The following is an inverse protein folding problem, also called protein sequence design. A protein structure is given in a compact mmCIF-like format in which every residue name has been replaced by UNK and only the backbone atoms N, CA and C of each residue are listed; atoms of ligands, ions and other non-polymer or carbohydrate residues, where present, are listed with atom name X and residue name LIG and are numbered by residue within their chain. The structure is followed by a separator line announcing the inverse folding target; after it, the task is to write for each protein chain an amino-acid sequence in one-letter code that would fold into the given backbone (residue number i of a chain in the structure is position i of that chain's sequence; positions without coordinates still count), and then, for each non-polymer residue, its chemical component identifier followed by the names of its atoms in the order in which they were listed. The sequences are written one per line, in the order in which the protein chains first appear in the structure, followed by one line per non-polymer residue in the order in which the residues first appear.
data_IF_542228314285
#
_entry.id   IF_542228314285
#
_cell.length_a   1.000
_cell.length_b   1.000
_cell.length_c   1.000
_cell.angle_alpha   90.00
_cell.angle_beta   90.00
_cell.angle_gamma   90.00
#
_symmetry.space_group_name_H-M   'P 1'
#
loop_
_entity.id
_entity.type
_entity.pdbx_description
1 polymer ?
#
# COMPACT_ATOMS: atom_id res chain seq x y z
N UNK A 1 10.96 -24.56 -96.76
CA UNK A 1 11.85 -24.20 -95.76
C UNK A 1 11.68 -22.60 -94.62
N UNK A 2 10.59 -22.64 -94.66
CA UNK A 2 9.63 -21.42 -93.59
C UNK A 2 9.39 -22.36 -92.53
N UNK A 3 9.18 -23.82 -92.01
CA UNK A 3 8.53 -24.53 -91.04
C UNK A 3 10.42 -24.82 -90.05
N UNK A 4 11.30 -25.00 -90.72
CA UNK A 4 12.77 -25.54 -89.93
C UNK A 4 13.26 -24.10 -89.25
N UNK A 5 12.74 -22.77 -89.09
CA UNK A 5 13.72 -21.87 -89.05
C UNK A 5 12.85 -21.24 -87.85
N UNK A 6 11.18 -21.47 -87.78
CA UNK A 6 10.66 -20.85 -86.65
C UNK A 6 10.43 -21.71 -85.49
N UNK A 7 11.03 -23.01 -85.33
CA UNK A 7 11.60 -23.72 -84.15
C UNK A 7 12.73 -23.53 -83.50
N UNK A 8 13.70 -23.28 -84.47
CA UNK A 8 15.18 -22.69 -83.99
C UNK A 8 14.80 -21.50 -83.62
N UNK A 9 13.85 -19.98 -83.96
CA UNK A 9 14.16 -19.24 -83.07
C UNK A 9 13.17 -19.29 -81.24
N UNK A 10 11.89 -20.32 -81.63
CA UNK A 10 11.39 -20.44 -80.58
C UNK A 10 12.15 -20.98 -79.54
N UNK A 11 13.00 -21.90 -79.95
CA UNK A 11 14.12 -22.51 -78.49
C UNK A 11 15.22 -21.40 -78.05
N UNK A 12 15.44 -21.02 -79.10
CA UNK A 12 16.06 -19.96 -78.87
C UNK A 12 15.45 -18.51 -77.64
N UNK A 13 14.47 -18.33 -77.97
CA UNK A 13 13.86 -17.23 -77.00
C UNK A 13 13.19 -18.05 -75.82
N UNK A 14 12.53 -19.57 -76.16
CA UNK A 14 13.10 -20.15 -74.76
C UNK A 14 13.83 -20.63 -73.48
N UNK A 15 15.26 -20.63 -74.50
CA UNK A 15 16.30 -20.75 -73.61
C UNK A 15 16.44 -19.11 -72.85
N UNK A 16 16.58 -17.96 -73.46
CA UNK A 16 16.71 -16.61 -72.99
C UNK A 16 15.67 -16.46 -71.39
N UNK A 17 14.96 -17.00 -71.89
CA UNK A 17 13.79 -16.43 -70.83
C UNK A 17 13.98 -17.79 -69.81
N UNK A 18 14.13 -18.52 -69.87
CA UNK A 18 14.68 -19.73 -68.59
C UNK A 18 16.18 -19.37 -67.72
N UNK A 19 16.86 -18.92 -68.97
CA UNK A 19 18.46 -18.00 -68.21
C UNK A 19 18.18 -16.70 -67.53
N UNK A 20 17.16 -16.27 -67.81
CA UNK A 20 17.00 -14.79 -67.27
C UNK A 20 16.23 -15.05 -66.09
N UNK A 21 15.13 -16.54 -65.61
CA UNK A 21 14.47 -16.66 -64.54
C UNK A 21 15.65 -17.07 -64.24
N UNK A 22 16.17 -17.96 -64.24
CA UNK A 22 17.26 -18.59 -63.14
C UNK A 22 18.30 -17.45 -62.50
N UNK A 23 18.81 -16.88 -63.37
CA UNK A 23 19.51 -15.52 -62.83
C UNK A 23 18.67 -14.55 -61.73
N UNK A 24 17.46 -14.22 -62.36
CA UNK A 24 16.51 -13.57 -61.28
C UNK A 24 16.32 -14.41 -59.82
N UNK A 25 16.45 -15.57 -60.02
CA UNK A 25 15.97 -16.31 -58.54
C UNK A 25 17.05 -16.44 -57.94
N UNK A 26 18.33 -16.51 -58.48
CA UNK A 26 19.83 -16.81 -57.70
C UNK A 26 19.88 -15.38 -57.21
N UNK A 27 19.81 -14.25 -57.84
CA UNK A 27 19.64 -13.08 -57.51
C UNK A 27 18.65 -12.76 -56.25
N UNK A 28 17.45 -13.12 -56.15
CA UNK A 28 16.74 -13.01 -55.16
C UNK A 28 17.14 -14.17 -53.98
N UNK A 29 17.99 -15.20 -53.85
CA UNK A 29 18.41 -16.06 -53.08
C UNK A 29 19.81 -15.32 -52.29
N UNK A 30 20.63 -14.19 -53.20
CA UNK A 30 21.66 -13.74 -52.36
C UNK A 30 21.21 -12.51 -51.82
N UNK A 31 20.26 -12.25 -51.97
CA UNK A 31 19.13 -10.46 -51.84
C UNK A 31 18.87 -11.51 -50.51
N UNK A 32 18.19 -12.52 -50.07
CA UNK A 32 17.54 -12.82 -48.67
C UNK A 32 18.79 -13.59 -48.10
N UNK A 33 19.82 -13.81 -48.20
CA UNK A 33 21.29 -14.48 -47.31
C UNK A 33 21.40 -13.44 -46.88
N UNK A 34 21.98 -12.29 -47.66
CA UNK A 34 22.17 -11.29 -47.27
C UNK A 34 21.86 -10.41 -46.01
N UNK A 35 20.11 -10.39 -46.48
CA UNK A 35 19.22 -9.85 -44.87
C UNK A 35 19.16 -10.26 -44.13
N UNK A 36 19.24 -12.47 -43.84
CA UNK A 36 19.65 -12.55 -42.80
C UNK A 36 20.96 -12.43 -42.24
N UNK A 37 21.88 -12.80 -43.03
CA UNK A 37 22.85 -12.69 -42.22
C UNK A 37 23.26 -11.06 -41.63
N UNK A 38 22.67 -10.00 -42.19
CA UNK A 38 22.56 -8.75 -41.28
C UNK A 38 21.46 -8.51 -40.69
N UNK A 39 20.34 -8.85 -40.18
CA UNK A 39 19.74 -9.45 -39.36
C UNK A 39 20.13 -10.53 -38.38
N UNK A 40 21.20 -11.25 -38.15
CA UNK A 40 21.45 -12.15 -37.41
C UNK A 40 22.44 -11.31 -36.94
N UNK A 41 23.55 -10.70 -37.43
CA UNK A 41 24.75 -9.87 -37.12
C UNK A 41 24.40 -8.11 -36.50
N UNK A 42 23.43 -8.04 -36.60
CA UNK A 42 22.35 -6.73 -36.13
C UNK A 42 21.60 -6.97 -34.38
N UNK A 43 21.02 -8.72 -34.49
CA UNK A 43 20.87 -9.38 -32.94
C UNK A 43 22.14 -9.45 -32.69
N UNK A 44 23.20 -9.77 -33.13
CA UNK A 44 24.32 -10.74 -32.43
C UNK A 44 24.87 -9.57 -31.55
N UNK A 45 24.81 -8.04 -31.94
CA UNK A 45 25.82 -6.44 -31.58
C UNK A 45 24.64 -6.22 -30.85
N UNK A 46 23.70 -6.59 -30.79
CA UNK A 46 22.47 -5.87 -30.11
C UNK A 46 22.62 -6.36 -28.82
N UNK A 47 22.21 -8.16 -28.73
CA UNK A 47 22.58 -8.82 -27.27
C UNK A 47 24.02 -8.79 -26.76
N UNK A 48 25.32 -8.66 -27.64
CA UNK A 48 26.41 -8.35 -26.88
C UNK A 48 26.91 -7.06 -26.35
N UNK A 49 25.65 -6.12 -27.04
CA UNK A 49 25.55 -4.90 -26.06
C UNK A 49 25.07 -4.29 -24.96
N UNK A 50 24.12 -5.07 -25.06
CA UNK A 50 22.93 -5.12 -24.01
C UNK A 50 24.06 -6.31 -22.45
N UNK A 51 24.74 -7.23 -23.36
CA UNK A 51 25.38 -7.91 -22.34
C UNK A 51 26.57 -7.16 -21.72
N UNK A 52 27.28 -6.23 -22.10
CA UNK A 52 28.34 -5.20 -21.94
C UNK A 52 27.97 -4.30 -21.59
N UNK A 53 26.60 -3.85 -21.52
CA UNK A 53 25.88 -2.97 -20.79
C UNK A 53 25.74 -3.38 -19.66
N UNK A 54 24.93 -4.30 -19.33
CA UNK A 54 24.60 -4.82 -18.11
C UNK A 54 25.73 -5.59 -17.47
N UNK A 55 26.87 -6.30 -17.94
CA UNK A 55 28.34 -6.12 -16.97
C UNK A 55 29.13 -5.11 -16.65
N UNK A 56 28.80 -3.64 -17.28
CA UNK A 56 29.48 -2.65 -16.88
C UNK A 56 28.49 -1.87 -16.00
N UNK A 57 27.58 -2.18 -15.88
CA UNK A 57 26.46 -1.48 -14.50
C UNK A 57 26.95 -2.35 -14.13
N UNK A 58 26.67 -3.73 -13.50
CA UNK A 58 26.98 -4.59 -12.13
C UNK A 58 28.46 -4.33 -11.95
N UNK A 59 29.53 -4.03 -12.70
CA UNK A 59 30.41 -3.76 -12.13
C UNK A 59 30.59 -2.64 -11.31
N UNK A 60 30.01 -1.37 -12.17
CA UNK A 60 29.97 -0.19 -11.72
C UNK A 60 28.85 -0.12 -10.03
N UNK A 61 28.13 -1.10 -9.65
CA UNK A 61 27.72 -0.70 -8.44
C UNK A 61 28.67 -1.82 -7.63
N UNK A 62 29.27 -2.86 -8.15
CA UNK A 62 30.41 -3.50 -7.17
C UNK A 62 31.83 -2.40 -6.90
N UNK A 63 32.18 -1.21 -7.94
CA UNK A 63 32.94 -0.51 -7.60
C UNK A 63 32.25 0.85 -6.58
N UNK A 64 30.84 1.03 -6.62
CA UNK A 64 30.19 2.08 -5.91
C UNK A 64 30.30 1.28 -4.28
N UNK A 65 30.07 0.11 -4.40
CA UNK A 65 30.24 -0.70 -3.33
C UNK A 65 31.11 -1.01 -2.55
N UNK A 66 32.53 -1.70 -3.45
CA UNK A 66 33.99 -1.47 -2.64
C UNK A 66 34.34 -0.21 -2.32
N UNK A 67 33.83 1.07 -2.34
CA UNK A 67 34.25 2.08 -1.92
C UNK A 67 33.70 2.22 -0.15
N UNK A 68 32.54 1.53 0.50
CA UNK A 68 32.34 1.16 1.68
C UNK A 68 32.97 0.08 2.15
N UNK A 69 33.92 0.62 3.44
CA UNK A 69 34.90 -0.43 4.40
C UNK A 69 33.63 -1.11 5.24
N UNK A 70 32.68 -2.29 4.79
CA UNK A 70 32.28 -3.12 5.43
C UNK A 70 32.67 -4.24 5.49
N UNK A 71 33.39 -4.43 6.28
CA UNK A 71 33.46 -6.07 6.52
C UNK A 71 32.45 -7.14 6.63
N UNK A 72 31.82 -7.70 5.90
CA UNK A 72 30.75 -8.72 5.99
C UNK A 72 30.53 -9.33 4.92
N UNK A 73 30.48 -10.72 5.21
CA UNK A 73 30.20 -11.57 4.41
C UNK A 73 29.17 -11.31 3.29
N UNK A 74 29.57 -11.50 1.92
CA UNK A 74 29.15 -10.89 0.67
C UNK A 74 27.06 -10.82 0.82
N UNK A 75 26.43 -11.28 1.63
CA UNK A 75 25.09 -11.47 1.42
C UNK A 75 24.08 -11.26 2.73
N UNK A 76 25.16 -10.03 3.17
CA UNK A 76 24.69 -9.89 4.67
C UNK A 76 24.33 -7.85 4.54
N UNK A 77 22.60 -7.78 4.02
CA UNK A 77 22.35 -6.42 4.07
C UNK A 77 22.53 -6.13 5.53
N UNK A 78 23.53 -4.89 5.76
CA UNK A 78 23.91 -4.35 7.01
C UNK A 78 22.25 -3.32 7.77
N UNK A 79 21.57 -3.92 8.65
CA UNK A 79 20.61 -2.92 9.17
C UNK A 79 21.54 -1.86 10.36
N UNK A 80 21.80 -0.77 9.94
CA UNK A 80 21.97 -0.25 10.75
C UNK A 80 20.44 0.61 11.21
N UNK A 81 20.73 1.08 12.89
CA UNK A 81 19.53 1.45 13.55
C UNK A 81 19.78 2.71 13.67
N UNK A 82 18.69 3.76 12.76
CA UNK A 82 18.58 5.07 13.38
C UNK A 82 18.05 5.45 14.58
N UNK A 83 18.05 6.76 14.70
CA UNK A 83 17.53 7.16 16.22
C UNK A 83 15.76 7.27 15.93
N UNK A 84 14.67 6.80 16.71
CA UNK A 84 13.57 6.16 17.22
C UNK A 84 12.84 7.90 16.31
N UNK A 85 12.14 7.44 15.26
CA UNK A 85 10.87 8.34 15.41
C UNK A 85 9.69 7.84 15.92
N UNK A 86 8.92 9.27 17.04
CA UNK A 86 7.48 9.01 17.82
C UNK A 86 6.75 9.50 16.93
N UNK A 87 5.24 9.04 16.95
CA UNK A 87 4.28 9.27 16.42
C UNK A 87 4.04 10.22 17.67
N UNK A 88 3.51 11.29 17.07
CA UNK A 88 2.46 12.63 18.03
C UNK A 88 1.18 12.03 18.63
N UNK A 89 1.10 12.28 19.94
CA UNK A 89 -0.20 12.36 20.28
C UNK A 89 -0.94 13.50 20.05
N UNK A 90 -2.17 13.30 19.95
CA UNK A 90 -3.42 14.74 20.07
C UNK A 90 -3.11 15.86 21.35
N UNK A 91 -2.75 16.90 21.28
CA UNK A 91 -2.23 17.66 22.07
C UNK A 91 -3.13 17.94 23.45
N UNK A 92 -4.72 17.51 23.43
CA UNK A 92 -5.39 17.68 24.35
C UNK A 92 -5.57 16.71 25.01
N UNK A 93 -4.92 15.39 24.61
CA UNK A 93 -4.61 13.81 25.41
C UNK A 93 -3.44 13.74 26.07
N UNK A 94 -2.36 15.04 25.85
CA UNK A 94 -1.05 15.30 26.75
C UNK A 94 -1.21 15.54 28.10
N UNK A 95 -1.11 14.55 29.08
CA UNK A 95 -1.92 14.38 30.75
C UNK A 95 -0.15 14.31 31.66
N UNK A 96 0.38 14.83 32.59
CA UNK A 96 1.30 14.47 33.00
C UNK A 96 1.18 13.69 34.26
N UNK A 97 0.01 13.95 34.81
CA UNK A 97 -0.45 12.51 35.65
C UNK A 97 -1.05 11.25 34.99
N UNK A 98 -0.71 10.73 33.83
CA UNK A 98 -1.57 9.61 33.15
C UNK A 98 -0.25 8.36 33.37
N UNK A 99 0.84 8.90 33.95
CA UNK A 99 1.64 7.50 34.32
C UNK A 99 3.01 7.51 32.98
N UNK A 100 2.82 7.75 31.61
CA UNK A 100 3.79 7.84 31.03
C UNK A 100 4.87 8.33 31.15
N UNK A 101 5.77 8.04 30.97
CA UNK A 101 7.29 8.69 31.36
C UNK A 101 7.04 9.87 30.90
N UNK A 102 7.31 11.46 31.84
CA UNK A 102 7.60 12.66 31.14
C UNK A 102 8.28 13.21 29.99
N UNK A 103 9.19 12.40 29.49
CA UNK A 103 9.90 12.41 28.62
C UNK A 103 8.98 11.93 27.31
N UNK A 104 8.04 11.27 27.12
CA UNK A 104 7.21 11.19 26.21
C UNK A 104 5.68 11.28 26.29
N UNK A 105 5.62 12.26 27.01
CA UNK A 105 4.30 12.07 27.17
C UNK A 105 3.28 12.77 26.03
N UNK A 106 4.17 13.82 25.32
CA UNK A 106 3.51 13.90 23.90
C UNK A 106 3.54 13.36 22.44
N UNK A 107 3.61 12.13 22.89
CA UNK A 107 3.41 10.83 21.91
C UNK A 107 2.50 9.76 22.18
N UNK A 108 1.94 8.50 21.26
CA UNK A 108 0.89 7.75 21.35
C UNK A 108 1.15 6.69 22.11
N UNK A 109 0.77 6.27 22.31
CA UNK A 109 1.33 4.64 23.24
C UNK A 109 -0.09 3.87 22.61
N UNK A 110 0.21 3.09 22.22
CA UNK A 110 -0.86 1.60 21.56
C UNK A 110 0.24 0.42 21.98
N UNK A 111 -0.86 -0.30 21.20
CA UNK A 111 -0.35 -1.80 21.04
C UNK A 111 -0.67 -2.54 19.98
N UNK A 112 -0.46 -3.68 19.36
CA UNK A 112 -0.86 -4.05 18.03
C UNK A 112 -1.27 -3.66 16.58
N UNK A 113 0.11 -2.50 16.29
CA UNK A 113 0.37 -1.91 15.54
C UNK A 113 0.11 -2.22 13.72
N UNK A 114 -0.70 -1.60 13.15
CA UNK A 114 -0.22 -2.04 11.95
C UNK A 114 0.06 -1.09 10.99
N UNK A 115 0.85 -1.26 9.30
CA UNK A 115 1.77 -0.35 9.07
C UNK A 115 1.44 -0.61 7.47
N UNK A 116 1.04 0.39 6.48
CA UNK A 116 0.93 0.16 4.90
C UNK A 116 1.73 1.01 4.80
N UNK A 117 1.76 1.02 3.31
CA UNK A 117 2.85 2.17 2.65
C UNK A 117 2.43 2.14 1.09
N UNK A 118 2.22 3.12 0.56
CA UNK A 118 1.64 3.76 -0.85
C UNK A 118 2.86 3.55 -2.00
N UNK A 119 2.06 3.31 -3.21
CA UNK A 119 3.44 3.69 -4.80
C UNK A 119 3.73 5.02 -4.46
N UNK A 120 3.85 5.71 -3.62
CA UNK A 120 4.27 7.29 -3.20
C UNK A 120 5.24 7.08 -2.31
N UNK A 121 5.55 6.07 -1.48
CA UNK A 121 6.25 6.27 -0.34
C UNK A 121 5.55 6.62 1.13
N UNK A 122 4.06 7.24 1.17
CA UNK A 122 3.59 7.44 2.41
C UNK A 122 2.85 6.31 3.04
N UNK A 123 3.40 6.29 4.25
CA UNK A 123 3.27 5.52 4.87
C UNK A 123 2.35 6.03 6.05
N UNK A 124 1.63 4.76 6.59
CA UNK A 124 0.25 4.85 7.17
C UNK A 124 0.32 4.15 8.39
N UNK A 125 0.44 4.04 9.72
CA UNK A 125 0.26 3.60 11.29
C UNK A 125 -1.18 3.60 12.07
N UNK A 126 -1.25 2.43 11.82
CA UNK A 126 -2.52 2.46 13.31
C UNK A 126 -1.89 1.57 14.10
N UNK A 127 -2.61 2.13 15.67
CA UNK A 127 -2.43 0.70 16.58
C UNK A 127 -3.63 1.45 17.59
N UNK A 128 -3.93 -0.21 18.32
CA UNK A 128 -4.75 0.38 19.29
C UNK A 128 -4.24 1.61 20.69
N UNK A 129 -5.22 1.92 21.00
CA UNK A 129 -5.09 2.87 22.27
C UNK A 129 -4.75 2.29 23.46
N UNK A 130 -3.79 2.16 24.12
CA UNK A 130 -3.68 1.72 25.50
C UNK A 130 -4.54 1.81 26.29
N UNK A 131 -5.19 1.01 27.11
CA UNK A 131 -6.51 0.92 27.90
C UNK A 131 -6.36 1.90 28.88
N UNK A 132 -4.94 1.77 29.60
CA UNK A 132 -4.67 2.74 30.77
C UNK A 132 -5.37 4.39 30.82
N UNK A 133 -5.89 4.69 29.53
CA UNK A 133 -5.93 6.28 29.43
C UNK A 133 -7.35 6.56 29.56
N UNK A 134 -8.48 6.43 29.98
CA UNK A 134 -9.46 7.23 30.18
C UNK A 134 -11.01 7.15 30.55
N UNK A 135 -12.24 7.36 30.77
CA UNK A 135 -13.15 7.82 32.06
C UNK A 135 -13.40 6.43 33.00
N UNK A 136 -13.95 6.78 33.88
CA UNK A 136 -14.33 5.31 34.79
C UNK A 136 -16.03 4.80 34.22
N UNK A 137 -16.38 5.59 33.37
CA UNK A 137 -17.85 4.24 32.50
C UNK A 137 -17.69 4.11 31.53
N UNK A 138 -18.58 3.20 31.59
CA UNK A 138 -18.55 2.12 30.69
C UNK A 138 -19.51 1.99 29.60
N UNK A 139 -19.64 1.40 28.10
CA UNK A 139 -20.41 1.46 27.17
C UNK A 139 -21.65 0.10 27.51
N UNK A 140 -21.43 -0.73 28.46
CA UNK A 140 -22.31 -1.86 28.52
C UNK A 140 -22.76 -1.56 30.46
N UNK A 141 -23.06 0.12 30.70
CA UNK A 141 -23.39 0.26 31.94
C UNK A 141 -25.01 0.46 31.21
N UNK A 142 -26.19 -0.50 32.42
CA UNK A 142 -25.82 -0.96 33.21
C UNK A 142 -26.18 -2.62 33.14
N UNK A 143 -26.59 -2.72 31.67
CA UNK A 143 -26.62 -4.42 31.44
C UNK A 143 -25.51 -5.31 31.86
N UNK A 144 -24.35 -5.05 31.96
CA UNK A 144 -23.39 -5.50 32.48
C UNK A 144 -22.81 -5.11 33.98
N UNK A 145 -23.78 -4.09 34.55
CA UNK A 145 -23.27 -4.01 35.68
C UNK A 145 -22.27 -2.99 36.24
N UNK A 146 -21.86 -1.76 35.24
CA UNK A 146 -21.00 -0.69 35.78
C UNK A 146 -21.91 1.17 35.45
N UNK A 147 -21.68 1.64 35.46
CA UNK A 147 -22.06 3.18 35.83
C UNK A 147 -22.79 3.89 34.46
N UNK A 148 -23.90 4.66 34.34
CA UNK A 148 -24.14 5.48 33.16
C UNK A 148 -23.24 6.70 32.57
N UNK A 149 -21.92 6.46 33.00
CA UNK A 149 -21.45 7.59 33.15
C UNK A 149 -21.21 8.10 31.47
N UNK A 150 -20.45 9.79 31.36
CA UNK A 150 -19.68 9.64 30.16
C UNK A 150 -17.77 9.03 30.11
N UNK A 151 -17.77 8.84 29.49
CA UNK A 151 -16.23 8.33 28.99
C UNK A 151 -15.67 9.41 28.57
N UNK A 152 -14.65 10.18 29.12
CA UNK A 152 -13.77 11.19 28.28
C UNK A 152 -12.53 10.42 27.11
N UNK A 153 -12.17 10.77 26.26
CA UNK A 153 -10.98 11.11 25.92
C UNK A 153 -10.60 12.35 26.35
N UNK A 154 -9.17 12.53 26.92
CA UNK A 154 -8.27 14.00 26.75
C UNK A 154 -9.11 14.71 27.77
N UNK A 155 -9.79 14.64 28.65
CA UNK A 155 -9.84 15.76 29.72
C UNK A 155 -9.07 16.35 30.73
N UNK A 156 -8.65 17.39 30.89
CA UNK A 156 -7.76 17.92 32.15
C UNK A 156 -8.19 18.29 33.52
N UNK A 157 -7.57 16.40 33.82
CA UNK A 157 -7.87 16.61 35.75
C UNK A 157 -8.73 14.88 36.12
N UNK A 158 -8.93 14.25 34.65
CA UNK A 158 -10.03 13.08 35.36
C UNK A 158 -8.79 12.01 35.13
N UNK A 159 -8.03 11.63 36.26
CA UNK A 159 -7.43 10.42 35.87
C UNK A 159 -8.47 9.18 35.83
N UNK A 160 -8.05 8.09 34.89
CA UNK A 160 -9.55 7.44 34.51
C UNK A 160 -8.72 6.58 33.82
N UNK A 161 -9.46 4.82 33.54
CA UNK A 161 -8.84 3.83 32.90
C UNK A 161 -9.13 2.94 31.83
N UNK A 162 -10.02 3.75 30.54
CA UNK A 162 -10.45 3.44 29.61
C UNK A 162 -10.63 4.78 28.36
N UNK A 163 -9.25 5.01 27.64
CA UNK A 163 -9.97 5.72 26.32
C UNK A 163 -10.06 4.88 25.28
N UNK A 164 -11.78 4.09 25.26
CA UNK A 164 -12.06 3.15 25.04
C UNK A 164 -12.42 3.00 23.69
N UNK A 165 -11.94 4.00 22.78
CA UNK A 165 -13.16 3.65 21.34
C UNK A 165 -12.61 4.47 20.01
N UNK A 166 -11.24 4.76 19.63
CA UNK A 166 -10.72 5.53 18.57
C UNK A 166 -8.99 4.64 18.44
N UNK A 167 -8.92 3.39 17.68
CA UNK A 167 -7.61 3.29 17.44
C UNK A 167 -6.78 4.93 16.92
N UNK A 168 -5.45 4.92 16.83
CA UNK A 168 -4.72 5.52 16.47
C UNK A 168 -4.74 5.87 14.84
N UNK A 169 -4.51 6.95 13.95
CA UNK A 169 -4.12 6.58 12.65
C UNK A 169 -2.94 7.74 12.04
N UNK A 170 -1.91 7.33 12.00
CA UNK A 170 -0.69 7.92 12.07
C UNK A 170 -0.52 8.05 10.50
N UNK A 171 0.24 8.89 9.64
CA UNK A 171 0.64 9.39 8.31
C UNK A 171 1.59 9.99 8.78
N UNK A 172 2.79 9.50 7.11
CA UNK A 172 3.64 10.13 6.87
C UNK A 172 3.49 10.25 5.43
N UNK A 173 4.03 11.46 4.89
CA UNK A 173 3.74 11.61 3.23
C UNK A 173 5.35 12.07 2.91
N UNK A 174 6.20 12.24 4.02
CA UNK A 174 7.67 12.24 3.73
C UNK A 174 8.79 11.14 3.66
N UNK A 175 8.44 10.19 3.57
CA UNK A 175 9.34 8.95 3.98
C UNK A 175 9.68 8.87 5.03
N UNK A 176 8.62 8.85 6.24
CA UNK A 176 8.90 8.65 7.62
C UNK A 176 9.48 9.40 8.29
N UNK A 177 9.59 10.71 7.87
CA UNK A 177 10.63 11.63 8.52
C UNK A 177 9.86 12.46 9.53
N UNK A 178 8.94 12.55 9.45
CA UNK A 178 7.75 13.31 10.61
C UNK A 178 6.47 12.17 10.47
N UNK A 179 5.79 12.51 11.43
CA UNK A 179 4.25 11.97 11.89
C UNK A 179 2.82 13.13 12.18
N UNK A 180 2.04 12.56 11.33
CA UNK A 180 0.80 13.35 11.81
C UNK A 180 -0.43 12.37 11.37
N UNK A 181 -1.53 12.77 12.12
CA UNK A 181 -2.76 12.39 12.42
C UNK A 181 -3.55 11.82 10.45
N UNK A 182 -3.90 10.95 10.27
CA UNK A 182 -4.18 10.92 9.29
C UNK A 182 -6.01 11.99 9.35
N UNK A 183 -6.16 12.80 8.02
CA UNK A 183 -7.66 13.44 7.88
C UNK A 183 -8.85 12.69 8.79
N UNK A 184 -9.87 13.51 9.48
CA UNK A 184 -10.31 13.77 9.98
C UNK A 184 -10.66 12.18 10.93
N UNK A 185 -9.47 12.30 11.73
CA UNK A 185 -8.92 11.09 12.83
C UNK A 185 -8.21 12.53 14.52
N UNK A 186 -9.13 13.40 14.07
CA UNK A 186 -9.12 14.02 15.32
C UNK A 186 -9.32 13.39 16.64
N UNK A 187 -9.41 13.68 18.02
CA UNK A 187 -9.96 12.91 19.06
C UNK A 187 -11.52 13.14 19.31
N UNK A 188 -12.31 12.41 19.48
CA UNK A 188 -14.01 12.07 19.43
C UNK A 188 -13.95 12.06 20.84
N UNK A 189 -14.53 13.55 21.70
CA UNK A 189 -15.21 13.51 22.29
C UNK A 189 -16.70 12.86 22.61
N UNK A 190 -16.32 12.06 24.47
CA UNK A 190 -16.47 10.58 24.49
C UNK A 190 -17.89 10.71 25.57
N UNK A 191 -19.30 10.27 24.74
CA UNK A 191 -20.10 9.40 25.93
C UNK A 191 -20.84 8.61 24.64
N UNK A 192 -22.47 7.56 25.54
CA UNK A 192 -22.55 7.15 24.33
C UNK A 192 -23.63 8.03 23.75
N UNK A 193 -24.06 9.00 24.05
CA UNK A 193 -24.85 9.93 23.42
C UNK A 193 -23.62 10.45 22.01
N UNK A 194 -22.98 11.33 22.46
CA UNK A 194 -21.49 11.38 21.52
C UNK A 194 -21.11 10.36 20.55
N UNK A 195 -21.00 9.20 21.18
CA UNK A 195 -20.98 8.25 20.08
C UNK A 195 -22.11 7.75 18.95
N UNK A 196 -23.24 8.38 19.82
CA UNK A 196 -24.45 7.93 18.71
C UNK A 196 -24.88 9.17 17.69
N UNK A 197 -24.54 10.65 18.19
CA UNK A 197 -24.21 11.84 17.50
C UNK A 197 -23.49 11.88 16.59
N UNK A 198 -22.45 11.42 16.74
CA UNK A 198 -21.21 11.46 16.13
C UNK A 198 -21.26 10.28 14.63
N UNK A 199 -21.61 9.41 15.06
CA UNK A 199 -21.81 8.57 14.21
C UNK A 199 -23.75 9.03 13.26
N UNK A 200 -24.32 9.88 13.26
CA UNK A 200 -24.86 10.65 12.66
C UNK A 200 -24.54 12.16 12.10
N UNK A 201 -23.47 12.65 12.90
CA UNK A 201 -23.33 13.43 12.06
C UNK A 201 -21.87 13.37 11.47
N UNK A 202 -20.83 11.98 12.07
CA UNK A 202 -19.90 12.13 11.18
C UNK A 202 -18.74 12.64 10.99
N UNK A 203 -18.12 11.30 11.01
CA UNK A 203 -16.28 11.77 10.56
C UNK A 203 -15.26 10.81 11.14
N UNK A 204 -14.07 10.74 10.64
CA UNK A 204 -13.45 8.89 10.66
C UNK A 204 -13.22 8.84 12.04
N UNK A 205 -12.92 9.50 13.34
CA UNK A 205 -12.71 9.20 14.78
C UNK A 205 -14.12 8.86 14.92
N UNK A 206 -15.05 9.77 15.01
CA UNK A 206 -16.66 9.72 15.69
C UNK A 206 -17.50 9.08 15.10
N UNK A 207 -16.69 7.82 14.78
CA UNK A 207 -17.10 6.27 14.53
C UNK A 207 -16.90 5.25 14.70
N UNK A 208 -15.88 5.32 15.78
CA UNK A 208 -15.12 4.51 16.67
C UNK A 208 -15.50 2.79 16.62
N UNK A 209 -13.81 2.51 16.25
CA UNK A 209 -13.57 1.11 16.53
C UNK A 209 -12.78 1.39 17.46
N UNK A 210 -12.17 0.06 18.13
CA UNK A 210 -11.25 -0.15 19.29
C UNK A 210 -9.74 -0.92 18.67
N UNK A 211 -9.62 -1.17 17.58
CA UNK A 211 -8.56 -2.13 16.89
C UNK A 211 -8.94 -2.33 15.69
N UNK A 212 -7.69 -2.49 14.60
CA UNK A 212 -7.62 -2.43 13.29
C UNK A 212 -6.09 -2.81 12.55
N UNK A 213 -6.78 -2.88 11.35
CA UNK A 213 -5.64 -3.14 10.40
C UNK A 213 -5.92 -2.60 8.76
N UNK A 214 -4.69 -2.21 8.57
CA UNK A 214 -4.74 -0.90 7.02
C UNK A 214 -4.05 -2.16 5.87
N UNK A 215 -4.80 -1.49 4.95
CA UNK A 215 -4.38 -1.98 3.38
C UNK A 215 -4.37 -0.31 2.14
N UNK A 216 -3.27 -0.52 1.46
CA UNK A 216 -3.70 -0.01 0.90
C UNK A 216 -3.90 -0.30 -0.84
N UNK A 217 -4.79 -0.27 -2.06
CA UNK A 217 -4.72 -0.58 -3.21
C UNK A 217 -3.78 -0.41 -4.11
N UNK A 218 -3.92 -0.97 -5.36
CA UNK A 218 -3.03 -1.02 -6.61
C UNK A 218 -2.95 0.89 -6.82
N UNK A 219 -3.93 1.64 -6.78
CA UNK A 219 -4.20 2.99 -6.80
C UNK A 219 -3.76 3.73 -5.64
N UNK A 220 -3.36 3.62 -4.60
CA UNK A 220 -2.73 4.23 -3.69
C UNK A 220 -4.30 4.82 -3.00
N UNK A 221 -5.01 3.96 -2.82
CA UNK A 221 -6.49 4.47 -1.91
C UNK A 221 -5.94 3.36 -0.63
N UNK A 222 -6.03 4.31 0.44
CA UNK A 222 -6.10 3.21 2.10
C UNK A 222 -7.19 2.92 2.00
N UNK A 223 -7.22 1.61 3.12
CA UNK A 223 -8.80 1.12 4.22
C UNK A 223 -8.02 0.89 5.22
N UNK A 224 -8.73 1.19 5.85
CA UNK A 224 -8.46 1.21 7.12
C UNK A 224 -9.86 0.96 7.55
N UNK A 225 -9.75 -0.68 8.77
CA UNK A 225 -10.48 -1.30 9.39
C UNK A 225 -10.59 -1.17 11.05
N UNK A 226 -11.45 -0.34 11.58
CA UNK A 226 -11.14 -0.11 12.78
C UNK A 226 -12.54 -1.45 13.34
N UNK A 227 -12.26 -2.06 14.30
CA UNK A 227 -13.42 -2.74 15.35
C UNK A 227 -13.37 -2.36 16.31
N UNK A 228 -14.62 -2.86 16.99
CA UNK A 228 -15.43 -2.54 18.26
C UNK A 228 -16.15 -3.95 18.24
N UNK A 229 -15.61 -5.12 19.14
CA UNK A 229 -16.41 -6.17 19.28
C UNK A 229 -17.31 -6.41 18.18
N UNK A 230 -18.58 -6.62 18.41
CA UNK A 230 -19.96 -6.76 17.33
C UNK A 230 -19.34 -6.08 16.01
N UNK A 231 -18.88 -4.76 15.53
CA UNK A 231 -18.81 -3.94 15.05
C UNK A 231 -17.73 -3.69 13.91
N UNK A 232 -17.73 -3.49 12.56
CA UNK A 232 -16.95 -3.30 11.82
C UNK A 232 -16.91 -1.87 11.23
N UNK A 233 -15.80 -0.86 11.38
CA UNK A 233 -16.14 0.81 10.56
C UNK A 233 -14.79 0.54 9.62
N UNK A 234 -15.18 0.91 8.04
CA UNK A 234 -14.46 0.48 7.17
C UNK A 234 -14.34 2.60 6.74
N UNK A 235 -12.56 2.92 6.72
CA UNK A 235 -12.48 4.14 6.67
C UNK A 235 -11.79 4.12 5.36
N UNK A 236 -12.06 4.70 4.52
CA UNK A 236 -11.20 4.87 2.94
C UNK A 236 -10.45 6.62 3.20
N UNK A 237 -8.89 6.51 2.88
CA UNK A 237 -8.50 7.40 2.70
C UNK A 237 -7.83 7.67 1.53
N UNK A 238 -7.60 9.30 0.77
CA UNK A 238 -6.78 9.28 -0.36
C UNK A 238 -5.41 9.95 0.02
N UNK A 239 -4.68 10.22 -1.06
CA UNK A 239 -3.73 11.53 -1.25
C UNK A 239 -3.09 10.99 0.53
N UNK A 240 -1.94 10.01 0.23
CA UNK A 240 -1.32 9.35 1.33
C UNK A 240 -1.95 9.53 2.55
N UNK A 241 -3.52 9.56 3.02
CA UNK A 241 -4.10 9.88 3.89
C UNK A 241 -4.48 11.34 4.40
N UNK A 242 -4.15 12.12 3.56
CA UNK A 242 -4.76 13.60 4.13
C UNK A 242 -5.69 13.85 3.79
N UNK A 243 -6.55 12.87 2.89
CA UNK A 243 -7.86 13.00 2.77
C UNK A 243 -9.23 11.68 2.91
N UNK A 244 -9.87 12.03 3.76
CA UNK A 244 -10.72 11.11 4.30
C UNK A 244 -12.53 10.95 2.86
N UNK A 245 -12.74 9.88 2.57
CA UNK A 245 -13.63 9.63 1.27
C UNK A 245 -14.65 9.29 1.98
N UNK A 246 -15.16 8.97 2.86
CA UNK A 246 -16.58 8.21 3.29
C UNK A 246 -17.31 8.90 3.93
N UNK A 247 -17.57 10.43 3.89
CA UNK A 247 -18.35 10.96 3.49
C UNK A 247 -18.71 11.24 5.63
N UNK A 248 -19.68 11.61 5.35
CA UNK A 248 -20.39 11.81 7.07
C UNK A 248 -21.21 11.17 7.70
N UNK A 249 -20.75 9.97 7.00
CA UNK A 249 -21.47 8.95 7.72
C UNK A 249 -20.98 7.58 7.39
N UNK A 250 -20.25 7.15 8.97
CA UNK A 250 -19.26 5.80 8.60
C UNK A 250 -20.18 4.43 8.31
N UNK A 251 -19.32 3.80 7.27
CA UNK A 251 -19.41 2.86 6.93
C UNK A 251 -19.67 1.12 7.99
N UNK A 252 -20.73 1.03 9.14
CA UNK A 252 -20.52 -0.28 9.66
C UNK A 252 -20.75 -1.38 8.88
N UNK A 253 -20.18 -2.37 9.28
CA UNK A 253 -20.58 -4.04 8.20
C UNK A 253 -20.57 -4.69 10.11
N UNK A 254 -21.93 -4.63 10.27
CA UNK A 254 -22.56 -5.72 11.42
C UNK A 254 -21.41 -6.85 10.96
N UNK A 255 -20.71 -7.89 12.39
CA UNK A 255 -20.33 -9.29 12.43
C UNK A 255 -21.46 -9.76 13.14
N UNK A 256 -20.72 -11.22 13.25
CA UNK A 256 -21.79 -12.17 14.27
C UNK A 256 -21.06 -12.25 15.07
N UNK A 257 -19.89 -11.67 15.74
CA UNK A 257 -19.27 -12.36 16.61
C UNK A 257 -18.15 -11.15 16.88
N UNK A 258 -17.84 -11.15 18.27
CA UNK A 258 -16.51 -10.34 18.58
C UNK A 258 -15.51 -10.18 17.85
N UNK A 259 -15.06 -9.64 17.23
CA UNK A 259 -13.78 -9.22 15.95
C UNK A 259 -12.81 -8.09 16.99
N UNK A 260 -11.63 -9.28 17.59
CA UNK A 260 -10.55 -8.47 17.85
C UNK A 260 -9.68 -8.16 16.71
N UNK A 261 -9.24 -8.40 15.77
CA UNK A 261 -8.22 -8.75 15.07
C UNK A 261 -8.77 -8.76 13.61
N UNK A 262 -9.07 -7.59 12.57
CA UNK A 262 -9.50 -8.20 11.36
C UNK A 262 -7.55 -8.14 10.19
N UNK A 263 -7.75 -8.77 9.69
CA UNK A 263 -6.31 -8.74 8.16
C UNK A 263 -7.26 -8.11 7.68
N UNK A 264 -6.82 -7.39 7.08
CA UNK A 264 -7.07 -6.49 5.32
C UNK A 264 -5.75 -6.64 4.62
N UNK A 265 -6.21 -6.71 3.20
CA UNK A 265 -5.16 -6.98 2.36
C UNK A 265 -5.76 -6.57 1.21
N UNK A 266 -5.69 -5.34 0.43
CA UNK A 266 -5.90 -4.72 -1.04
C UNK A 266 -5.17 -5.05 -1.92
N UNK A 267 -5.79 -5.13 -2.85
CA UNK A 267 -5.61 -5.39 -4.65
C UNK A 267 -6.01 -5.10 -5.93
N UNK A 268 -5.18 -4.19 -6.77
CA UNK A 268 -5.98 -4.04 -7.97
C UNK A 268 -6.73 -2.71 -7.99
N UNK A 269 -7.51 -2.16 -8.44
CA UNK A 269 -8.72 -1.79 -8.10
C UNK A 269 -9.97 -1.52 -7.56
N UNK A 270 -9.54 -1.40 -6.08
CA UNK A 270 -10.68 -1.44 -5.01
C UNK A 270 -10.73 -2.38 -4.50
N UNK A 271 -10.38 -3.78 -4.51
CA UNK A 271 -10.58 -5.51 -4.49
C UNK A 271 -9.67 -5.55 -3.29
N UNK A 272 -10.60 -5.76 -1.99
CA UNK A 272 -10.39 -5.49 -0.67
C UNK A 272 -10.75 -6.92 -0.02
N UNK A 273 -9.81 -7.54 0.20
CA UNK A 273 -9.75 -8.86 1.23
C UNK A 273 -9.79 -8.68 2.73
N UNK A 274 -10.80 -9.15 3.30
CA UNK A 274 -10.87 -8.46 4.90
C UNK A 274 -11.18 -10.12 5.57
N UNK A 275 -10.01 -10.73 6.04
CA UNK A 275 -10.76 -11.71 6.93
C UNK A 275 -10.56 -11.42 8.54
N UNK A 276 -11.89 -11.61 9.19
CA UNK A 276 -12.04 -11.45 10.29
C UNK A 276 -12.57 -12.48 11.23
N UNK A 277 -13.19 -12.45 12.47
CA UNK A 277 -12.86 -14.05 13.36
C UNK A 277 -14.51 -14.50 12.80
N UNK A 278 -14.96 -13.28 12.18
CA UNK A 278 -16.66 -13.63 11.52
C UNK A 278 -16.49 -13.10 10.08
N UNK A 279 -15.75 -12.90 9.11
CA UNK A 279 -15.85 -12.71 7.95
C UNK A 279 -16.93 -12.06 7.58
N UNK A 280 -17.59 -10.91 7.33
CA UNK A 280 -18.40 -10.32 6.83
C UNK A 280 -17.61 -9.56 4.96
N UNK A 281 -18.62 -9.50 4.21
CA UNK A 281 -18.35 -9.20 2.80
C UNK A 281 -17.80 -7.06 2.56
N UNK A 282 -16.89 -6.83 2.41
CA UNK A 282 -16.91 -5.24 2.26
C UNK A 282 -18.28 -4.56 1.59
N UNK A 283 -18.86 -3.39 1.96
CA UNK A 283 -19.56 -2.66 0.82
C UNK A 283 -19.14 -2.68 -0.48
N UNK A 284 -20.01 -2.82 -1.34
CA UNK A 284 -20.08 -2.85 -2.54
C UNK A 284 -19.80 -1.36 -3.46
N UNK A 285 -18.77 -1.01 -4.32
CA UNK A 285 -18.49 0.04 -5.02
C UNK A 285 -19.82 0.15 -5.62
N UNK A 286 -20.57 1.67 -5.14
CA UNK A 286 -21.59 1.97 -5.98
C UNK A 286 -21.37 3.38 -6.73
#
# INVERSE_FOLDING_TARGET
MAERVMDAELSAEEDEILDAVLDSDVASEAAERRQLNLAFGATAVFVVSFMLLSAVWGIADDLIDGLSDETGPANEVGISWLEPIYMPRHEECIDPNNGQDPDYIGYGVGYEPSLSIDSMGNMQVTAHKDLRWGGEGTPFGPGLGGPFDSWYACEDGEMTSWDYWASWFWISTNNGSNWSHGDSFEPTPGNLLNSAIGSVTGGGSECLGDEGDIAVDANDVIYYLDTTLEDNWWHRFSDGGESYDMGSICQRMNTMAADDRPWVAAQGDGIIHYLGNSGAAPPECS
#
